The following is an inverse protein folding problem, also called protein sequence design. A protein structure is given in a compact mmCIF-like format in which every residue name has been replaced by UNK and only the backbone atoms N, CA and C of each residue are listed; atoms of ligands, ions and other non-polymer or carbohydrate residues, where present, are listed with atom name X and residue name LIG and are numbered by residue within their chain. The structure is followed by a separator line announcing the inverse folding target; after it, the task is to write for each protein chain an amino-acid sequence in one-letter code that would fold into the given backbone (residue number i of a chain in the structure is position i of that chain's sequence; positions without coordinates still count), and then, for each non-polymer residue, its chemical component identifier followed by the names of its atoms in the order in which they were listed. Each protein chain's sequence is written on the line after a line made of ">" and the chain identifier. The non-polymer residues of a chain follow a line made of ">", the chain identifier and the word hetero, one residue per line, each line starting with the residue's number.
data_IF_603548472953
#
_entry.id   IF_603548472953
#
_cell.length_a   1.000
_cell.length_b   1.000
_cell.length_c   1.000
_cell.angle_alpha   90.00
_cell.angle_beta   90.00
_cell.angle_gamma   90.00
#
_symmetry.space_group_name_H-M   'P 1'
#
loop_
_entity.id
_entity.type
_entity.pdbx_description
1 polymer ?
#
# COMPACT_ATOMS: atom_id res chain seq x y z
N UNK A 1 -11.95 3.96 -4.38
CA UNK A 1 -10.91 3.55 -5.05
C UNK A 1 -11.35 4.74 -6.35
N UNK A 2 -12.60 4.43 -6.94
CA UNK A 2 -13.27 5.65 -7.79
C UNK A 2 -12.38 6.99 -7.69
N UNK A 3 -13.32 7.48 -6.20
CA UNK A 3 -13.04 9.05 -5.86
C UNK A 3 -11.70 9.55 -6.18
N UNK A 4 -10.48 8.35 -5.79
CA UNK A 4 -9.29 8.93 -5.26
C UNK A 4 -8.65 9.23 -6.93
N UNK A 5 -9.11 8.26 -7.71
CA UNK A 5 -8.27 7.82 -9.29
C UNK A 5 -9.49 9.45 -10.08
N UNK A 6 -10.23 9.66 -9.96
CA UNK A 6 -11.26 11.37 -10.08
C UNK A 6 -10.97 12.41 -9.50
N UNK A 7 -10.35 12.42 -8.13
CA UNK A 7 -10.04 13.70 -7.44
C UNK A 7 -8.02 13.29 -8.25
N UNK A 8 -7.66 13.23 -7.95
CA UNK A 8 -5.79 12.94 -8.90
C UNK A 8 -6.21 13.76 -10.33
N UNK A 9 -7.32 12.61 -11.38
CA UNK A 9 -7.11 13.55 -12.38
C UNK A 9 -7.36 14.61 -12.75
N UNK A 10 -8.53 14.89 -11.58
CA UNK A 10 -9.50 16.90 -11.52
C UNK A 10 -8.02 17.83 -11.09
N UNK A 11 -6.76 17.05 -9.89
CA UNK A 11 -5.64 17.67 -9.57
C UNK A 11 -4.93 18.05 -10.57
N UNK A 12 -4.92 17.15 -11.56
CA UNK A 12 -3.98 17.04 -12.95
C UNK A 12 -2.57 15.93 -12.94
N UNK A 13 -2.92 15.15 -11.93
CA UNK A 13 -2.29 13.83 -11.76
C UNK A 13 -2.93 12.67 -12.53
N UNK A 14 -2.39 12.99 -14.26
CA UNK A 14 -3.40 12.15 -15.20
C UNK A 14 -2.42 10.79 -15.94
N UNK A 15 -1.40 10.56 -15.42
CA UNK A 15 -0.98 8.95 -15.28
C UNK A 15 -1.37 7.84 -14.67
N UNK A 16 -1.92 8.30 -13.74
CA UNK A 16 -2.66 7.47 -12.74
C UNK A 16 -3.91 6.59 -13.76
N UNK A 17 -4.68 5.23 -14.13
CA UNK A 17 -5.69 5.19 -14.77
C UNK A 17 -6.90 5.99 -14.25
N UNK A 18 -7.73 6.19 -15.47
CA UNK A 18 -9.28 6.53 -15.27
C UNK A 18 -9.91 5.31 -15.08
N UNK A 19 -11.18 5.40 -13.89
CA UNK A 19 -11.96 4.48 -13.72
C UNK A 19 -13.36 4.78 -14.88
N UNK A 20 -13.75 4.00 -15.91
CA UNK A 20 -14.79 3.95 -16.28
C UNK A 20 -16.34 3.60 -15.78
N UNK A 21 -17.21 4.42 -15.75
CA UNK A 21 -18.43 4.09 -15.18
C UNK A 21 -19.24 3.31 -16.24
N UNK A 22 -20.67 2.13 -15.52
CA UNK A 22 -20.96 1.84 -16.45
C UNK A 22 -22.43 2.63 -16.79
N UNK A 23 -23.40 2.13 -17.75
CA UNK A 23 -24.71 2.94 -18.07
C UNK A 23 -25.22 3.94 -16.97
N UNK A 24 -25.64 3.17 -15.86
CA UNK A 24 -26.41 3.50 -14.77
C UNK A 24 -25.35 4.39 -14.03
N UNK A 25 -23.75 4.59 -14.52
CA UNK A 25 -23.01 5.81 -13.49
C UNK A 25 -22.09 4.61 -12.19
N UNK A 26 -22.28 3.79 -12.17
CA UNK A 26 -21.58 2.87 -11.17
C UNK A 26 -20.60 2.07 -11.08
N UNK A 27 -19.40 2.74 -10.74
CA UNK A 27 -17.63 2.36 -10.86
C UNK A 27 -16.98 1.22 -11.03
N UNK A 28 -18.26 0.16 -10.97
CA UNK A 28 -18.74 -1.84 -10.78
C UNK A 28 -19.47 -2.24 -11.50
N UNK A 29 -19.08 -3.51 -12.07
CA UNK A 29 -20.02 -4.36 -12.50
C UNK A 29 -19.78 -5.38 -11.28
N UNK A 30 -21.09 -6.15 -10.96
CA UNK A 30 -21.07 -7.51 -10.70
C UNK A 30 -21.47 -8.38 -11.48
N UNK A 31 -20.64 -9.40 -11.65
CA UNK A 31 -20.79 -10.57 -12.62
C UNK A 31 -20.86 -11.95 -11.71
N UNK A 32 -20.73 -13.18 -12.35
CA UNK A 32 -20.98 -14.32 -11.86
C UNK A 32 -19.96 -14.46 -10.94
N UNK A 33 -18.42 -14.37 -11.36
CA UNK A 33 -17.14 -14.36 -10.22
C UNK A 33 -16.54 -13.61 -9.61
N UNK A 34 -17.62 -12.34 -9.47
CA UNK A 34 -16.58 -11.00 -8.57
C UNK A 34 -17.55 -9.79 -9.15
N UNK A 35 -16.80 -8.85 -8.47
CA UNK A 35 -16.63 -6.85 -8.94
C UNK A 35 -15.76 -7.35 -10.04
N UNK A 36 -16.19 -6.57 -11.13
CA UNK A 36 -15.78 -5.78 -12.29
C UNK A 36 -15.43 -4.74 -12.23
N UNK A 37 -14.13 -3.97 -12.67
CA UNK A 37 -14.07 -2.79 -12.78
C UNK A 37 -13.46 -2.64 -14.41
N UNK A 38 -13.70 -1.44 -14.93
CA UNK A 38 -13.30 -1.29 -16.20
C UNK A 38 -11.99 0.69 -16.44
N UNK A 39 -11.12 0.12 -16.19
CA UNK A 39 -9.96 0.87 -16.05
C UNK A 39 -9.05 1.33 -17.68
N UNK A 40 -8.75 2.77 -17.88
CA UNK A 40 -7.69 2.45 -18.89
C UNK A 40 -6.31 1.46 -18.54
N UNK A 41 -6.32 1.05 -20.05
CA UNK A 41 -4.82 0.24 -20.55
C UNK A 41 -3.63 1.60 -20.30
N UNK A 42 -2.55 0.88 -20.27
CA UNK A 42 -1.17 1.68 -20.26
C UNK A 42 -0.40 0.58 -21.02
N UNK A 43 -0.40 0.86 -21.86
CA UNK A 43 1.41 -0.10 -22.57
C UNK A 43 2.64 0.48 -22.19
N UNK A 44 3.24 -0.64 -21.58
CA UNK A 44 4.72 -0.09 -20.97
C UNK A 44 5.50 -1.16 -20.30
N UNK A 45 6.73 -1.19 -19.94
CA UNK A 45 7.50 -2.09 -18.66
C UNK A 45 7.33 -1.88 -18.04
N UNK A 46 7.15 -2.69 -16.52
CA UNK A 46 7.75 -2.68 -15.48
C UNK A 46 9.16 -1.91 -15.14
N UNK A 47 8.72 -1.42 -13.93
CA UNK A 47 10.29 -0.83 -13.63
C UNK A 47 11.50 -1.84 -12.85
N UNK A 48 12.14 -1.77 -12.78
CA UNK A 48 13.10 -2.60 -12.35
C UNK A 48 13.84 -1.86 -11.11
N UNK A 49 13.53 -2.01 -10.02
CA UNK A 49 14.36 -0.89 -8.56
C UNK A 49 15.58 -1.73 -7.91
N UNK A 50 16.07 -2.56 -8.79
CA UNK A 50 17.58 -3.03 -8.86
C UNK A 50 18.28 -1.96 -9.41
N UNK A 51 17.68 -1.27 -10.78
CA UNK A 51 18.26 -0.45 -11.74
C UNK A 51 17.97 1.18 -10.67
N UNK A 52 19.26 2.12 -10.70
CA UNK A 52 19.46 3.16 -10.19
C UNK A 52 18.64 4.14 -10.63
N UNK A 53 18.22 4.35 -12.20
CA UNK A 53 17.69 5.02 -12.89
C UNK A 53 16.09 5.09 -12.85
N UNK A 54 15.51 3.87 -13.07
CA UNK A 54 14.30 3.22 -12.60
C UNK A 54 13.75 3.68 -11.19
N UNK A 55 14.29 3.34 -10.20
CA UNK A 55 14.23 3.49 -8.96
C UNK A 55 14.25 5.23 -8.28
N UNK A 56 14.79 5.76 -9.11
CA UNK A 56 15.08 7.40 -8.82
C UNK A 56 13.72 7.94 -10.16
N UNK A 57 13.15 7.33 -10.50
CA UNK A 57 11.67 7.52 -11.59
C UNK A 57 10.99 7.48 -10.61
N UNK A 58 10.66 6.79 -10.25
CA UNK A 58 9.54 6.15 -9.25
C UNK A 58 9.84 6.88 -7.51
N UNK A 59 10.62 7.51 -7.14
CA UNK A 59 10.62 7.83 -6.23
C UNK A 59 10.03 9.59 -6.33
N UNK A 60 10.24 9.71 -7.46
CA UNK A 60 10.30 11.30 -8.03
C UNK A 60 8.18 11.24 -8.63
N UNK A 61 8.04 10.02 -9.16
CA UNK A 61 6.52 9.54 -9.22
C UNK A 61 5.78 9.70 -8.00
N UNK A 62 5.73 9.08 -6.69
CA UNK A 62 5.87 9.10 -5.72
C UNK A 62 5.52 10.18 -5.38
N UNK A 63 6.88 11.09 -5.32
CA UNK A 63 6.73 13.02 -4.57
C UNK A 63 5.30 13.18 -5.68
N UNK A 64 5.64 13.08 -7.15
CA UNK A 64 4.16 13.78 -7.38
C UNK A 64 2.98 13.40 -6.99
N UNK A 65 2.97 12.23 -6.96
CA UNK A 65 1.68 11.43 -6.54
C UNK A 65 1.38 11.97 -5.17
N UNK A 66 1.92 12.15 -4.51
CA UNK A 66 1.77 12.98 -2.97
C UNK A 66 1.29 14.22 -2.90
N UNK A 67 1.59 15.23 -4.07
CA UNK A 67 1.57 16.27 -3.84
C UNK A 67 0.33 16.36 -4.85
N UNK A 68 -0.52 15.86 -5.77
CA UNK A 68 -1.48 15.99 -6.52
C UNK A 68 -2.64 15.18 -5.01
N UNK A 69 -2.37 14.40 -4.16
CA UNK A 69 -2.85 13.57 -3.44
C UNK A 69 -3.09 14.30 -2.46
N UNK A 70 -2.99 15.81 -2.09
CA UNK A 70 -3.23 16.40 -0.94
C UNK A 70 -4.68 17.40 -0.63
N UNK A 71 -5.28 16.91 0.46
CA UNK A 71 -6.96 17.68 0.26
C UNK A 71 -7.51 17.09 0.00
N UNK A 72 -7.49 15.66 -0.43
CA UNK A 72 -8.57 14.75 -0.69
C UNK A 72 -9.65 14.32 0.17
N UNK A 73 -10.51 14.61 0.41
CA UNK A 73 -11.62 14.04 1.33
C UNK A 73 -12.66 13.07 0.75
N UNK A 74 -13.04 11.85 1.34
CA UNK A 74 -13.52 10.80 0.95
C UNK A 74 -15.03 11.47 1.03
N UNK A 75 -15.99 11.45 -0.02
CA UNK A 75 -17.95 11.16 0.22
C UNK A 75 -17.76 10.84 1.61
N UNK A 76 -17.67 9.46 1.80
CA UNK A 76 -18.02 8.46 3.18
C UNK A 76 -17.00 8.27 3.84
N UNK A 77 -16.49 8.15 5.12
CA UNK A 77 -15.80 7.44 5.88
C UNK A 77 -15.73 6.35 5.70
N UNK A 78 -14.14 6.32 5.72
CA UNK A 78 -13.39 5.08 4.78
C UNK A 78 -12.68 4.71 5.96
N UNK A 79 -12.86 3.11 5.86
CA UNK A 79 -11.98 2.14 6.55
C UNK A 79 -10.60 1.99 6.09
N UNK A 80 -10.11 2.60 4.91
CA UNK A 80 -9.04 2.67 4.78
C UNK A 80 -8.02 4.04 5.18
N UNK A 81 -8.50 5.01 6.29
CA UNK A 81 -7.91 6.03 6.95
C UNK A 81 -6.79 5.22 7.60
N UNK A 82 -5.40 5.45 7.41
CA UNK A 82 -4.33 4.86 8.12
C UNK A 82 -3.58 5.97 8.89
N UNK A 83 -3.86 6.79 8.78
CA UNK A 83 -3.35 8.21 9.90
C UNK A 83 -3.24 7.79 11.07
N UNK A 84 -2.28 7.37 11.95
CA UNK A 84 -1.81 6.91 12.98
C UNK A 84 -2.35 5.71 13.61
N UNK A 85 -2.22 5.33 12.39
CA UNK A 85 -2.55 3.24 12.38
C UNK A 85 -1.36 2.27 13.00
N UNK A 86 -0.17 3.01 12.06
CA UNK A 86 1.06 2.15 12.44
C UNK A 86 0.92 1.44 13.63
N UNK A 87 1.56 1.96 14.85
CA UNK A 87 1.29 1.51 16.32
C UNK A 87 0.72 0.27 16.55
N UNK A 88 -0.54 0.97 16.53
CA UNK A 88 -1.28 -0.54 16.55
C UNK A 88 -1.68 -1.57 15.60
N UNK A 89 -1.46 -1.09 14.40
CA UNK A 89 -1.14 -2.34 13.17
C UNK A 89 -0.20 -3.15 13.41
N UNK A 90 1.13 -2.87 14.22
CA UNK A 90 2.67 -2.89 14.60
C UNK A 90 2.36 -4.14 15.78
N UNK A 91 1.67 -3.64 16.97
CA UNK A 91 1.32 -4.27 17.89
C UNK A 91 0.91 -5.51 17.39
N UNK A 92 -0.12 -5.27 16.50
CA UNK A 92 -1.32 -6.69 16.34
C UNK A 92 -0.33 -7.40 15.94
N UNK A 93 0.93 -7.13 14.47
CA UNK A 93 1.46 -8.13 13.80
C UNK A 93 2.45 -8.82 14.90
N UNK A 94 2.90 -8.23 15.69
CA UNK A 94 3.72 -9.07 17.32
C UNK A 94 2.85 -10.07 17.61
N UNK A 95 1.82 -9.44 18.10
CA UNK A 95 1.03 -10.69 18.46
C UNK A 95 0.15 -12.02 17.70
N UNK A 96 0.55 -11.47 16.74
CA UNK A 96 0.20 -12.58 15.37
C UNK A 96 1.08 -13.27 15.50
N UNK A 97 2.50 -12.95 15.30
CA UNK A 97 3.87 -13.70 15.50
C UNK A 97 3.92 -14.85 16.69
N UNK A 98 3.29 -14.13 17.93
CA UNK A 98 3.54 -14.93 18.93
C UNK A 98 2.31 -16.61 18.72
N UNK A 99 1.05 -15.83 18.02
CA UNK A 99 0.29 -16.72 18.09
C UNK A 99 0.54 -17.82 17.05
N UNK A 100 1.15 -17.44 15.64
CA UNK A 100 1.77 -18.47 15.19
C UNK A 100 2.88 -19.58 15.67
N UNK A 101 3.39 -18.79 16.58
CA UNK A 101 4.29 -19.88 17.10
C UNK A 101 3.86 -20.37 18.54
N UNK A 102 2.43 -20.55 18.86
CA UNK A 102 1.76 -21.20 19.18
C UNK A 102 1.29 -22.17 18.82
N UNK A 103 0.76 -22.07 17.30
CA UNK A 103 0.09 -22.92 16.69
C UNK A 103 1.08 -23.62 15.87
N UNK A 104 2.19 -23.34 15.49
CA UNK A 104 3.53 -24.37 15.53
C UNK A 104 3.89 -25.45 16.11
N UNK A 105 3.80 -25.04 17.59
CA UNK A 105 4.15 -25.66 18.61
C UNK A 105 3.38 -26.64 19.03
N UNK A 106 2.10 -26.55 18.73
CA UNK A 106 1.03 -27.55 18.91
C UNK A 106 0.64 -28.25 18.44
N UNK A 107 1.11 -28.06 17.20
CA UNK A 107 1.29 -29.58 15.81
C UNK A 107 1.95 -30.72 16.45
N UNK A 108 0.87 -32.23 16.17
CA UNK A 108 1.02 -33.18 16.82
C UNK A 108 2.31 -33.93 15.46
N UNK A 109 2.60 -33.71 14.34
CA UNK A 109 3.60 -34.01 13.47
C UNK A 109 3.63 -32.33 12.75
N UNK A 110 5.21 -32.34 13.38
CA UNK A 110 5.34 -30.66 12.95
C UNK A 110 6.45 -30.74 11.50
N UNK A 111 5.40 -30.07 10.47
CA UNK A 111 5.81 -29.67 9.33
C UNK A 111 7.03 -29.00 9.01
N UNK A 112 7.46 -29.16 7.98
CA UNK A 112 8.86 -28.29 7.63
C UNK A 112 8.77 -26.82 7.60
N UNK A 113 7.50 -26.60 7.31
CA UNK A 113 7.36 -24.88 7.55
C UNK A 113 7.30 -25.05 9.16
N UNK A 114 6.60 -25.32 10.14
CA UNK A 114 7.00 -25.15 11.56
C UNK A 114 7.79 -25.46 11.52
N UNK A 115 8.80 -26.21 11.78
CA UNK A 115 10.52 -26.46 12.37
C UNK A 115 11.50 -25.22 11.57
N UNK A 116 11.11 -24.40 10.19
CA UNK A 116 11.84 -23.70 9.63
C UNK A 116 11.31 -22.36 10.58
N UNK A 117 10.00 -22.23 10.89
CA UNK A 117 9.64 -20.50 11.83
C UNK A 117 9.89 -21.09 12.87
N UNK A 118 9.77 -21.94 13.56
CA UNK A 118 10.36 -22.39 15.34
C UNK A 118 11.81 -21.81 15.04
N UNK A 119 12.67 -22.14 14.26
CA UNK A 119 14.21 -22.17 14.42
C UNK A 119 14.37 -20.79 13.88
N UNK A 120 13.94 -19.82 13.06
CA UNK A 120 13.60 -18.43 13.33
C UNK A 120 13.18 -17.49 13.74
N UNK A 121 12.06 -17.83 14.44
CA UNK A 121 11.07 -17.10 15.28
C UNK A 121 11.90 -16.26 15.85
N UNK A 122 12.72 -16.23 16.94
CA UNK A 122 13.50 -15.27 18.16
C UNK A 122 14.11 -14.27 17.52
N UNK A 123 14.89 -14.97 16.62
CA UNK A 123 15.68 -13.01 16.08
C UNK A 123 14.98 -12.37 15.21
N UNK A 124 13.77 -12.65 14.34
CA UNK A 124 12.86 -11.82 13.70
C UNK A 124 11.98 -11.21 14.56
N UNK A 125 11.39 -12.29 15.62
CA UNK A 125 10.84 -11.94 16.89
C UNK A 125 11.04 -10.22 17.80
N UNK A 126 12.38 -10.61 18.06
CA UNK A 126 13.44 -9.49 18.51
C UNK A 126 13.75 -8.12 17.54
N UNK A 127 13.74 -8.66 16.76
CA UNK A 127 13.51 -7.49 15.40
C UNK A 127 12.39 -6.60 15.31
N UNK A 128 10.96 -7.51 15.32
CA UNK A 128 9.95 -6.71 15.04
C UNK A 128 9.55 -5.73 15.83
N UNK A 129 10.30 -6.33 17.73
CA UNK A 129 10.21 -5.46 19.01
C UNK A 129 10.71 -4.34 18.87
N UNK A 130 12.12 -4.69 18.55
CA UNK A 130 13.03 -3.64 18.40
C UNK A 130 12.64 -2.38 17.51
N UNK A 131 11.64 -2.54 16.16
CA UNK A 131 11.69 -1.51 15.21
C UNK A 131 10.12 -1.03 15.87
N UNK A 132 9.34 -2.12 16.69
CA UNK A 132 8.29 -1.44 17.22
C UNK A 132 8.50 0.02 17.56
N UNK A 133 9.57 -0.43 18.74
CA UNK A 133 9.93 0.30 19.97
C UNK A 133 10.60 2.41 19.13
N UNK A 134 11.16 1.91 18.18
CA UNK A 134 12.16 2.72 17.25
C UNK A 134 11.12 3.64 16.65
N UNK A 135 9.89 2.68 16.33
CA UNK A 135 8.82 3.78 15.55
C UNK A 135 7.77 4.38 17.12
N UNK A 136 7.94 4.31 18.17
CA UNK A 136 7.24 5.23 19.07
C UNK A 136 8.03 6.04 19.44
N UNK A 137 9.38 6.01 19.33
CA UNK A 137 10.10 6.97 19.60
C UNK A 137 11.09 8.13 18.47
N UNK A 138 10.11 7.74 17.09
CA UNK A 138 10.38 8.17 15.82
C UNK A 138 9.57 9.44 15.73
N UNK A 139 9.33 10.33 15.11
CA UNK A 139 8.71 11.18 14.16
C UNK A 139 7.10 10.87 13.65
N UNK A 140 7.02 9.67 13.85
CA UNK A 140 5.68 8.97 12.87
C UNK A 140 4.28 9.85 13.92
N UNK A 141 4.51 10.51 14.63
CA UNK A 141 3.20 11.44 15.02
C UNK A 141 2.81 12.53 14.63
N UNK A 142 4.49 13.22 14.46
CA UNK A 142 4.83 14.55 13.78
C UNK A 142 3.99 14.18 12.12
N UNK A 143 4.95 13.42 11.75
CA UNK A 143 4.53 12.74 10.22
C UNK A 143 2.96 12.69 9.86
N UNK A 144 2.39 11.91 10.71
CA UNK A 144 0.99 11.29 10.78
C UNK A 144 0.23 12.43 10.88
N UNK A 145 0.52 13.92 11.99
CA UNK A 145 -0.31 14.63 12.38
C UNK A 145 -0.38 15.75 10.90
N UNK A 146 0.67 15.34 10.54
CA UNK A 146 0.83 16.64 9.07
C UNK A 146 0.47 15.90 7.87
N UNK A 147 0.54 14.75 7.51
CA UNK A 147 -0.37 13.20 6.71
C UNK A 147 -1.53 13.88 7.01
N UNK A 148 -2.53 13.55 8.22
CA UNK A 148 -3.91 14.20 8.70
C UNK A 148 -4.57 15.54 8.35
N UNK A 149 -3.40 16.31 8.64
CA UNK A 149 -3.74 17.99 8.11
C UNK A 149 -3.77 18.41 6.50
N UNK A 150 -3.15 17.76 6.20
CA UNK A 150 -2.94 18.04 4.79
C UNK A 150 -3.74 17.05 3.83
N UNK A 151 -4.56 16.43 4.45
CA UNK A 151 -5.37 14.79 3.98
C UNK A 151 -4.46 13.98 2.94
N UNK A 152 -3.28 13.77 3.31
CA UNK A 152 -2.42 13.04 1.91
C UNK A 152 -2.92 12.03 2.01
N UNK A 153 -3.36 11.58 0.47
CA UNK A 153 -3.25 10.40 0.07
C UNK A 153 -1.92 9.17 0.42
N UNK A 154 -2.10 8.06 0.40
CA UNK A 154 -0.70 7.06 0.13
C UNK A 154 -1.15 6.15 -0.64
N UNK A 155 -0.45 5.74 -1.32
CA UNK A 155 -0.64 4.57 -2.54
C UNK A 155 -0.87 3.05 -1.70
N UNK A 156 -0.13 2.91 -0.65
CA UNK A 156 -0.35 1.58 -0.13
C UNK A 156 0.08 0.23 -0.74
N UNK A 157 0.62 0.31 -1.88
CA UNK A 157 1.48 -0.81 -2.77
C UNK A 157 1.98 -0.32 -3.57
N UNK A 158 3.44 0.97 -3.16
CA UNK A 158 4.26 0.78 -4.46
C UNK A 158 5.50 -0.24 -5.01
N UNK A 159 5.28 -0.67 -5.75
CA UNK A 159 6.20 -1.79 -6.00
C UNK A 159 6.43 -1.15 -7.49
N UNK A 160 7.84 -2.23 -8.05
CA UNK A 160 7.71 -2.02 -9.40
C UNK A 160 6.89 -2.50 -10.60
N UNK A 161 6.38 -3.19 -10.16
CA UNK A 161 4.46 -3.82 -10.61
C UNK A 161 3.86 -2.84 -11.05
N UNK A 162 3.61 -2.31 -10.26
CA UNK A 162 2.57 -1.25 -10.40
C UNK A 162 2.81 -0.18 -11.07
N UNK A 163 3.96 0.40 -11.57
CA UNK A 163 4.29 1.68 -11.98
C UNK A 163 4.81 1.09 -13.28
N UNK A 164 4.27 1.29 -14.67
CA UNK A 164 4.86 1.21 -16.22
C UNK A 164 5.75 2.11 -16.76
N UNK A 165 6.24 1.94 -17.67
CA UNK A 165 6.91 3.03 -18.33
C UNK A 165 7.14 2.49 -19.83
N UNK A 166 6.21 3.78 -20.44
CA UNK A 166 5.89 3.69 -22.20
C UNK A 166 6.93 3.71 -23.22
N UNK A 167 7.17 3.13 -24.21
CA UNK A 167 8.17 3.53 -24.92
C UNK A 167 8.67 5.16 -25.33
N UNK A 168 7.73 6.23 -24.86
CA UNK A 168 8.02 7.81 -24.98
C UNK A 168 8.75 8.25 -23.52
N UNK A 169 9.03 6.31 -22.49
CA UNK A 169 10.00 7.18 -20.87
C UNK A 169 9.12 7.96 -20.31
N UNK A 170 7.41 8.10 -20.64
CA UNK A 170 6.61 8.48 -19.27
C UNK A 170 5.83 7.70 -18.43
N UNK A 171 5.83 7.74 -17.08
CA UNK A 171 5.42 6.47 -16.38
C UNK A 171 3.92 6.95 -16.04
N UNK A 172 3.28 5.56 -15.79
CA UNK A 172 2.02 5.46 -15.21
C UNK A 172 1.93 4.78 -13.99
#
# INVERSE_FOLDING_TARGET
>A
IYEVLEYLHVKGFRTAPRLWLGQAGEPFANGPDGIYILTDWFDGNELDFNNFNDLADACRYLAEFHRYGQGFEPAFPNQRTAWYSWPAKWERRIRELNDFRRLALAEKETSVFSRLYLRHFEPFYRQAIRSYERLLQSFYPFVASEGYQQKSLCHHDYSSRNILRNSQGQLA
#
